data_IF_100498472758
#
_entry.id   IF_100498472758
#
_cell.length_a   1.000
_cell.length_b   1.000
_cell.length_c   1.000
_cell.angle_alpha   90.00
_cell.angle_beta   90.00
_cell.angle_gamma   90.00
#
_symmetry.space_group_name_H-M   'P 1'
#
loop_
_entity.id
_entity.type
_entity.pdbx_description
1 polymer ?
#
# COMPACT_ATOMS: atom_id res chain seq x y z
N UNK A 1 -13.46 -6.96 -18.93
CA UNK A 1 -12.54 -7.95 -18.54
C UNK A 1 -14.10 -8.11 -17.02
N UNK A 2 -14.58 -7.46 -16.66
CA UNK A 2 -15.36 -7.55 -15.22
C UNK A 2 -16.76 -8.17 -15.27
N UNK A 3 -17.23 -8.05 -16.37
CA UNK A 3 -18.81 -8.77 -17.09
C UNK A 3 -18.71 -10.13 -17.58
N UNK A 4 -17.60 -10.08 -18.53
CA UNK A 4 -17.11 -11.16 -19.12
C UNK A 4 -16.74 -12.45 -18.40
N UNK A 5 -15.89 -12.16 -17.65
CA UNK A 5 -14.98 -12.97 -16.71
C UNK A 5 -15.38 -13.02 -15.13
N UNK A 6 -16.69 -12.40 -15.24
CA UNK A 6 -17.20 -12.58 -13.81
C UNK A 6 -16.33 -11.97 -12.76
N UNK A 7 -14.98 -10.96 -13.17
CA UNK A 7 -14.11 -10.54 -11.99
C UNK A 7 -14.38 -9.95 -10.89
N UNK A 8 -14.61 -9.93 -9.63
CA UNK A 8 -15.25 -9.35 -8.60
C UNK A 8 -14.20 -8.42 -7.77
N UNK A 9 -13.06 -8.66 -7.55
CA UNK A 9 -12.04 -8.19 -7.07
C UNK A 9 -10.82 -7.30 -7.73
N UNK A 10 -11.27 -6.27 -7.92
CA UNK A 10 -10.11 -5.25 -8.84
C UNK A 10 -8.87 -3.98 -7.62
N UNK A 11 -7.89 -4.70 -7.62
CA UNK A 11 -6.99 -4.13 -6.84
C UNK A 11 -6.16 -3.08 -7.75
N UNK A 12 -6.24 -1.80 -7.21
CA UNK A 12 -5.29 -0.61 -7.45
C UNK A 12 -4.13 -0.11 -7.15
N UNK A 13 -3.04 0.19 -7.02
CA UNK A 13 -2.07 0.42 -6.50
C UNK A 13 -1.20 1.32 -7.31
N UNK A 14 -1.47 2.86 -6.08
CA UNK A 14 -0.28 3.86 -6.63
C UNK A 14 1.09 3.67 -6.66
N UNK A 15 1.72 3.85 -7.57
CA UNK A 15 3.42 3.76 -7.98
C UNK A 15 3.50 5.50 -7.57
N UNK A 16 2.90 6.47 -7.60
CA UNK A 16 3.23 7.55 -7.26
C UNK A 16 2.37 8.71 -6.58
N UNK A 17 2.77 9.45 -5.74
CA UNK A 17 1.86 10.62 -5.76
C UNK A 17 1.91 11.61 -7.14
N UNK A 18 1.17 12.73 -7.36
CA UNK A 18 1.47 13.32 -7.97
C UNK A 18 2.88 14.17 -7.83
N UNK A 19 3.87 14.69 -8.99
CA UNK A 19 4.91 15.07 -8.60
C UNK A 19 5.10 16.33 -7.79
N UNK A 20 4.21 17.38 -7.92
CA UNK A 20 3.63 18.81 -6.70
C UNK A 20 3.54 18.20 -5.40
N UNK A 21 2.85 17.00 -5.20
CA UNK A 21 2.56 16.63 -3.87
C UNK A 21 4.14 16.10 -3.13
N UNK A 22 5.18 16.01 -3.95
CA UNK A 22 6.24 15.09 -3.59
C UNK A 22 7.71 16.03 -3.04
N UNK A 23 8.30 15.56 -2.33
CA UNK A 23 9.33 16.42 -1.69
C UNK A 23 10.22 16.96 -2.89
N UNK A 24 10.77 15.88 -3.50
CA UNK A 24 11.92 16.31 -4.88
C UNK A 24 11.19 17.12 -6.39
N UNK A 25 9.65 17.33 -6.09
CA UNK A 25 8.58 17.67 -7.27
C UNK A 25 9.30 16.39 -8.48
N UNK A 26 9.43 15.44 -8.15
CA UNK A 26 9.14 14.45 -9.43
C UNK A 26 8.00 13.29 -8.91
N UNK A 27 7.82 12.43 -10.05
CA UNK A 27 6.82 11.09 -10.02
C UNK A 27 8.06 9.90 -9.45
N UNK A 28 9.31 9.83 -9.41
CA UNK A 28 10.36 9.20 -9.24
C UNK A 28 10.74 9.08 -7.61
N UNK A 29 11.23 8.43 -6.62
CA UNK A 29 11.67 8.56 -5.72
C UNK A 29 11.15 9.63 -4.86
N UNK A 30 11.30 10.39 -3.51
CA UNK A 30 11.19 11.29 -2.67
C UNK A 30 10.01 11.09 -1.88
N UNK A 31 9.46 11.71 -1.22
CA UNK A 31 8.14 11.44 -0.61
C UNK A 31 7.43 11.94 -0.42
N UNK A 32 5.95 11.90 -0.22
CA UNK A 32 4.63 12.77 0.28
C UNK A 32 5.01 13.79 1.01
N UNK A 33 4.88 14.60 0.87
CA UNK A 33 4.84 16.33 1.59
C UNK A 33 4.03 15.99 3.15
N UNK A 34 4.22 16.37 4.37
CA UNK A 34 3.03 16.18 5.11
C UNK A 34 1.93 16.90 4.73
N UNK A 35 2.47 18.49 4.40
CA UNK A 35 1.56 19.06 4.05
C UNK A 35 0.18 18.83 2.91
N UNK A 36 0.80 17.51 2.03
CA UNK A 36 -0.72 17.11 0.54
C UNK A 36 -1.17 15.87 2.04
N UNK A 37 -0.56 15.33 2.79
CA UNK A 37 -1.20 14.33 3.02
C UNK A 37 -2.74 14.32 2.96
N UNK A 38 -3.62 15.39 3.32
CA UNK A 38 -5.09 15.33 3.33
C UNK A 38 -5.39 15.38 1.29
N UNK A 39 -4.56 16.24 0.70
CA UNK A 39 -4.56 16.19 -0.50
C UNK A 39 -4.86 14.69 -1.06
N UNK A 40 -3.67 14.06 -0.88
CA UNK A 40 -3.33 12.80 -1.30
C UNK A 40 -4.59 11.79 -0.92
N UNK A 41 -5.07 11.77 0.53
CA UNK A 41 -6.09 11.12 0.79
C UNK A 41 -7.65 11.06 -0.46
N UNK A 42 -7.96 12.70 -0.29
CA UNK A 42 -9.03 13.41 -1.76
C UNK A 42 -8.61 12.48 -2.64
N UNK A 43 -7.26 12.93 -3.42
CA UNK A 43 -6.87 12.02 -4.54
C UNK A 43 -7.29 10.55 -5.27
N UNK A 44 -7.19 9.87 -3.75
CA UNK A 44 -7.44 8.80 -3.77
C UNK A 44 -8.88 8.10 -3.69
N UNK A 45 -9.40 9.19 -3.39
CA UNK A 45 -10.79 8.86 -2.89
C UNK A 45 -11.83 9.67 -4.70
N UNK A 46 -11.26 10.77 -4.88
CA UNK A 46 -11.69 11.54 -6.33
C UNK A 46 -11.76 9.97 -7.31
N UNK A 47 -10.17 9.00 -7.05
CA UNK A 47 -9.92 8.28 -8.22
C UNK A 47 -10.81 6.86 -7.87
N UNK A 48 -11.32 6.18 -6.49
CA UNK A 48 -12.34 5.53 -6.43
C UNK A 48 -13.92 5.70 -6.89
N UNK A 49 -14.14 7.03 -6.65
CA UNK A 49 -15.41 7.89 -7.27
C UNK A 49 -15.35 7.71 -8.43
N UNK A 50 -14.54 8.36 -9.39
CA UNK A 50 -14.26 8.21 -10.99
C UNK A 50 -14.14 6.41 -11.58
N UNK A 51 -13.50 5.85 -10.82
CA UNK A 51 -13.79 4.67 -11.49
C UNK A 51 -15.23 3.59 -11.11
N UNK A 52 -15.52 4.30 -9.88
CA UNK A 52 -16.73 3.78 -9.57
C UNK A 52 -18.05 4.04 -10.42
N UNK A 53 -18.29 5.19 -10.39
CA UNK A 53 -19.22 6.03 -11.81
C UNK A 53 -19.11 5.01 -13.03
N UNK A 54 -17.89 4.82 -13.49
CA UNK A 54 -17.81 3.64 -14.62
C UNK A 54 -18.14 2.23 -14.56
N UNK A 55 -18.90 2.00 -13.44
CA UNK A 55 -19.21 0.54 -13.35
C UNK A 55 -18.27 -0.39 -12.63
N UNK A 56 -17.14 0.37 -12.50
CA UNK A 56 -15.18 -0.26 -12.07
C UNK A 56 -15.13 0.14 -10.71
N UNK A 57 -16.30 -0.51 -9.38
CA UNK A 57 -15.67 -0.11 -8.29
C UNK A 57 -14.05 -0.65 -7.24
N UNK A 58 -13.36 -0.17 -7.39
CA UNK A 58 -12.06 -1.03 -6.87
C UNK A 58 -12.58 -1.89 -5.70
N UNK A 59 -12.12 -2.75 -5.39
CA UNK A 59 -12.05 -3.51 -4.35
C UNK A 59 -11.17 -3.37 -3.38
N UNK A 60 -9.70 -2.71 -3.50
CA UNK A 60 -9.11 -2.59 -2.64
C UNK A 60 -8.12 -1.39 -2.98
N UNK A 61 -7.49 -0.45 -2.70
CA UNK A 61 -6.60 0.95 -2.82
C UNK A 61 -4.94 0.32 -2.54
N UNK A 62 -3.92 0.50 -2.90
CA UNK A 62 -2.70 0.85 -1.95
C UNK A 62 -2.39 2.02 -2.39
N UNK A 63 -1.66 2.68 -1.51
CA UNK A 63 -1.84 4.02 -1.06
C UNK A 63 -0.07 4.30 -2.03
N UNK A 64 0.80 3.23 -2.30
CA UNK A 64 2.12 3.24 -2.98
C UNK A 64 2.57 1.63 -3.17
N UNK A 65 2.86 1.49 -4.29
CA UNK A 65 3.99 0.21 -4.95
C UNK A 65 5.26 0.72 -4.33
N UNK A 66 5.28 -0.44 -3.46
CA UNK A 66 7.00 -0.64 -2.99
C UNK A 66 7.21 -0.12 -1.96
N UNK A 67 6.59 0.81 -1.13
CA UNK A 67 6.75 2.32 -0.09
C UNK A 67 8.20 1.91 0.56
N UNK A 68 8.68 0.73 0.70
CA UNK A 68 10.52 0.89 1.46
C UNK A 68 11.21 0.70 0.43
N UNK A 69 11.34 1.00 -1.43
CA UNK A 69 11.99 0.90 -2.23
C UNK A 69 12.29 1.98 -3.29
N UNK A 70 12.83 3.15 -3.28
CA UNK A 70 13.87 3.48 -4.07
C UNK A 70 14.01 2.85 -5.79
N UNK A 71 12.95 2.62 -6.31
CA UNK A 71 13.02 2.32 -7.25
C UNK A 71 13.17 3.46 -8.33
N UNK A 72 13.98 3.53 -9.32
CA UNK A 72 13.90 4.65 -10.72
C UNK A 72 13.08 4.85 -11.22
N UNK A 73 11.90 4.20 -11.54
CA UNK A 73 10.76 4.64 -11.89
C UNK A 73 9.59 5.33 -11.09
N UNK A 74 8.20 4.99 -11.69
CA UNK A 74 7.45 5.68 -10.62
C UNK A 74 7.34 5.27 -9.36
N UNK A 75 7.29 6.03 -8.17
CA UNK A 75 7.60 5.38 -7.11
C UNK A 75 7.51 6.71 -6.18
N UNK A 76 7.54 6.42 -4.97
CA UNK A 76 6.88 7.04 -3.38
C UNK A 76 8.06 6.25 -2.14
N UNK A 77 8.97 7.01 -1.70
CA UNK A 77 9.18 6.39 -0.69
C UNK A 77 8.47 6.66 0.91
N UNK A 78 8.03 6.06 1.63
CA UNK A 78 7.43 5.78 3.00
C UNK A 78 8.04 5.24 4.29
N UNK A 79 8.16 5.95 5.24
CA UNK A 79 8.55 4.76 6.48
C UNK A 79 6.95 4.19 6.84
N UNK A 80 7.33 3.21 7.95
CA UNK A 80 6.07 2.31 8.25
C UNK A 80 5.34 3.46 8.95
N UNK A 81 6.21 4.94 10.04
CA UNK A 81 5.49 5.73 10.49
C UNK A 81 4.56 6.74 9.76
N UNK A 82 5.16 7.14 8.64
CA UNK A 82 4.47 7.89 7.85
C UNK A 82 3.32 7.57 7.19
N UNK A 83 3.22 5.94 6.34
CA UNK A 83 2.01 5.56 6.08
C UNK A 83 1.03 5.09 7.35
N UNK A 84 1.65 4.55 8.75
CA UNK A 84 0.37 4.42 9.59
C UNK A 84 -0.34 5.75 9.94
N UNK A 85 0.56 6.99 9.65
CA UNK A 85 -0.07 8.04 10.29
C UNK A 85 -0.92 8.47 9.10
N UNK A 86 -0.46 8.21 8.04
CA UNK A 86 -1.81 8.57 6.69
C UNK A 86 -2.82 8.01 6.72
N UNK A 87 -2.34 6.25 7.06
CA UNK A 87 -3.73 5.51 7.07
C UNK A 87 -4.63 5.93 8.09
N UNK A 88 -4.01 6.52 8.68
CA UNK A 88 -5.18 6.43 10.49
C UNK A 88 -6.01 7.89 10.38
N UNK A 89 -4.80 9.01 10.25
CA UNK A 89 -5.52 10.54 10.61
C UNK A 89 -5.69 10.97 8.91
N UNK A 90 -5.92 10.17 7.93
CA UNK A 90 -5.97 10.87 6.42
C UNK A 90 -6.70 10.36 5.82
N UNK A 91 -6.42 8.59 5.27
CA UNK A 91 -6.81 8.15 4.15
C UNK A 91 -8.14 7.20 4.89
N UNK A 92 -8.28 6.67 5.75
CA UNK A 92 -9.00 5.98 6.65
C UNK A 92 -10.34 6.50 6.84
N UNK A 93 -10.31 7.77 7.56
CA UNK A 93 -11.20 9.14 8.03
C UNK A 93 -12.04 9.72 6.52
N UNK A 94 -10.71 9.47 5.66
CA UNK A 94 -11.57 10.12 4.15
C UNK A 94 -12.11 9.45 3.83
N UNK A 95 -12.25 7.82 3.81
CA UNK A 95 -13.13 6.60 2.97
C UNK A 95 -14.08 6.62 4.12
N UNK A 96 -14.43 6.76 5.18
CA UNK A 96 -15.07 6.28 6.03
C UNK A 96 -16.22 7.49 5.41
N UNK A 97 -15.55 8.33 5.37
CA UNK A 97 -16.15 9.55 5.10
C UNK A 97 -17.35 10.04 3.85
N UNK A 98 -16.40 9.87 2.96
CA UNK A 98 -16.55 9.65 1.72
C UNK A 98 -17.61 8.02 1.30
N UNK A 99 -18.09 7.55 2.41
CA UNK A 99 -18.47 6.26 2.40
C UNK A 99 -17.98 5.13 1.33
N UNK A 100 -16.75 5.13 1.28
CA UNK A 100 -15.71 4.32 0.44
C UNK A 100 -15.04 2.86 1.39
N UNK A 101 -16.03 1.74 0.35
CA UNK A 101 -16.06 0.40 1.12
C UNK A 101 -14.88 -0.25 0.84
N UNK A 102 -13.81 0.28 -0.19
CA UNK A 102 -12.74 -0.35 -0.47
C UNK A 102 -11.74 -0.20 0.78
N UNK A 103 -11.20 -1.65 0.20
CA UNK A 103 -9.98 -1.94 1.25
C UNK A 103 -8.81 -1.25 1.31
N UNK A 104 -7.99 -0.57 2.47
CA UNK A 104 -6.23 -0.15 2.15
C UNK A 104 -5.46 -1.55 2.01
N UNK A 105 -4.48 -1.67 0.91
CA UNK A 105 -3.78 -2.12 1.06
C UNK A 105 -2.29 -1.33 1.73
N UNK A 106 -1.52 -2.11 2.41
CA UNK A 106 -0.23 -1.36 3.33
C UNK A 106 0.45 -2.58 3.09
N UNK A 107 1.48 -1.87 3.59
CA UNK A 107 3.36 -3.17 3.22
C UNK A 107 3.85 -3.45 1.96
N UNK A 108 3.26 -3.09 1.03
CA UNK A 108 3.49 -3.95 -0.38
C UNK A 108 4.62 -3.91 -0.74
N UNK A 109 5.70 -4.63 -0.07
CA UNK A 109 6.98 -4.01 -0.58
C UNK A 109 7.77 -5.15 -1.35
N UNK A 110 8.73 -5.21 -1.94
CA UNK A 110 9.36 -6.18 -2.91
C UNK A 110 9.28 -7.92 -2.15
N UNK A 111 9.76 -8.07 -1.05
CA UNK A 111 9.87 -9.18 -0.18
C UNK A 111 8.90 -9.08 0.86
N UNK A 112 8.25 -10.14 1.31
CA UNK A 112 7.40 -10.60 2.32
C UNK A 112 8.19 -10.43 3.66
N UNK A 113 9.32 -11.30 4.27
CA UNK A 113 9.91 -11.57 5.22
C UNK A 113 11.31 -11.59 5.38
N UNK A 114 12.11 -11.30 4.09
CA UNK A 114 12.93 -11.21 3.67
C UNK A 114 13.97 -9.44 4.26
N UNK A 115 14.87 -8.93 5.04
CA UNK A 115 15.20 -7.98 5.14
C UNK A 115 17.03 -8.68 3.79
N UNK A 116 16.91 -7.48 3.28
CA UNK A 116 18.07 -7.16 2.33
C UNK A 116 18.62 -6.03 2.41
N UNK A 117 20.21 -6.04 3.04
CA UNK A 117 20.34 -5.09 3.87
C UNK A 117 21.30 -4.31 2.40
N UNK A 118 21.52 -5.11 1.72
CA UNK A 118 22.43 -4.36 0.28
C UNK A 118 21.82 -3.62 -0.42
N UNK A 119 20.21 -3.90 -0.20
CA UNK A 119 19.30 -3.28 -1.10
C UNK A 119 18.34 -2.11 -0.15
N UNK A 120 18.72 -2.34 1.20
CA UNK A 120 18.56 -0.82 1.65
C UNK A 120 16.38 -1.07 1.68
N UNK A 121 15.99 -2.20 1.66
CA UNK A 121 14.77 -2.72 1.79
C UNK A 121 14.16 -2.93 2.65
N UNK A 122 13.39 -2.78 3.42
CA UNK A 122 12.37 -2.93 4.53
C UNK A 122 11.29 -4.08 4.20
N UNK A 123 11.26 -5.36 4.89
CA UNK A 123 9.57 -6.56 4.09
C UNK A 123 9.05 -5.88 4.96
N UNK A 124 8.05 -6.26 3.79
CA UNK A 124 6.68 -5.97 4.21
C UNK A 124 6.09 -6.44 5.08
N UNK A 125 7.13 -7.44 6.53
CA UNK A 125 6.39 -7.88 7.39
C UNK A 125 6.65 -6.88 8.95
N UNK A 126 8.26 -5.95 8.22
CA UNK A 126 8.28 -5.22 9.39
C UNK A 126 7.83 -4.25 9.12
N UNK A 127 7.52 -3.60 8.09
CA UNK A 127 6.66 -2.22 7.88
C UNK A 127 5.35 -2.93 8.30
N UNK A 128 4.54 -3.51 8.03
CA UNK A 128 3.67 -3.88 8.54
C UNK A 128 3.17 -4.41 9.99
N UNK A 129 3.92 -5.35 10.54
CA UNK A 129 4.39 -5.07 12.14
C UNK A 129 4.41 -3.08 12.46
N UNK A 130 5.19 -2.70 12.52
CA UNK A 130 5.40 -1.47 12.70
C UNK A 130 4.09 -0.47 12.37
N UNK A 131 3.85 -0.30 12.04
CA UNK A 131 2.38 0.30 11.45
C UNK A 131 1.22 -0.34 12.67
N UNK A 132 1.34 -1.65 12.73
CA UNK A 132 0.00 -2.04 13.79
C UNK A 132 0.75 -2.08 15.31
N UNK A 133 1.89 -1.91 15.33
CA UNK A 133 2.00 -1.57 16.89
C UNK A 133 2.13 0.04 17.11
N UNK A 134 2.89 0.38 16.04
CA UNK A 134 2.46 1.89 16.81
C UNK A 134 1.58 2.98 16.23
N UNK A 135 0.92 2.04 15.56
CA UNK A 135 -1.07 2.59 15.11
C UNK A 135 -1.87 1.62 15.44
N UNK A 136 -2.25 1.18 16.49
CA UNK A 136 -3.08 0.28 16.75
C UNK A 136 -4.10 0.11 16.35
N UNK A 137 -4.77 1.67 15.92
CA UNK A 137 -6.15 2.20 15.54
C UNK A 137 -6.24 1.95 14.11
N UNK A 138 -5.09 2.01 13.08
CA UNK A 138 -5.52 1.30 12.04
C UNK A 138 -6.10 -0.03 11.72
N UNK A 139 -6.59 -0.69 12.78
CA UNK A 139 -7.46 -2.01 12.71
C UNK A 139 -9.03 -1.35 12.64
N UNK A 140 -8.92 -0.22 13.07
CA UNK A 140 -10.76 0.16 12.15
C UNK A 140 -10.57 0.33 11.29
N UNK A 141 -9.87 0.20 10.09
CA UNK A 141 -10.44 0.39 8.82
C UNK A 141 -10.00 -0.60 8.15
N UNK A 142 -10.67 -1.18 6.82
CA UNK A 142 -10.29 -2.28 5.94
C UNK A 142 -8.90 -2.49 5.92
N UNK A 143 -8.14 -2.97 6.11
CA UNK A 143 -6.47 -3.17 5.73
C UNK A 143 -6.53 -4.86 5.16
N UNK A 144 -5.67 -4.46 4.06
CA UNK A 144 -5.35 -5.59 3.93
C UNK A 144 -3.33 -5.25 4.02
N UNK A 145 -2.67 -6.39 4.04
CA UNK A 145 -1.39 -6.47 4.70
C UNK A 145 -1.06 -7.36 3.24
N UNK A 146 0.11 -6.32 2.51
CA UNK A 146 0.33 -7.66 0.86
C UNK A 146 1.87 -7.16 1.14
N UNK A 147 2.24 -7.93 0.28
CA UNK A 147 3.75 -8.05 -0.42
C UNK A 147 3.92 -8.69 -1.26
N UNK A 148 5.02 -8.79 -2.07
CA UNK A 148 5.13 -8.95 -3.80
C UNK A 148 5.75 -10.23 -3.41
N UNK A 149 6.34 -11.29 -4.12
CA UNK A 149 7.34 -12.68 -4.08
C UNK A 149 8.11 -12.43 -4.92
N UNK A 150 8.85 -11.68 -5.25
CA UNK A 150 9.84 -11.27 -6.36
C UNK A 150 11.04 -12.66 -5.98
N UNK A 151 10.87 -12.73 -4.65
CA UNK A 151 11.78 -13.98 -3.83
C UNK A 151 11.53 -15.58 -4.37
N UNK A 152 10.53 -15.69 -4.65
CA UNK A 152 10.40 -17.16 -4.79
C UNK A 152 10.70 -17.61 -6.35
N UNK A 153 11.80 -16.97 -6.81
CA UNK A 153 12.63 -17.90 -7.78
C UNK A 153 13.42 -18.93 -7.25
N UNK A 154 13.28 -20.15 -7.57
CA UNK A 154 14.51 -21.01 -6.73
C UNK A 154 15.84 -21.03 -7.13
N UNK A 155 15.56 -20.07 -8.24
CA UNK A 155 16.66 -19.91 -9.01
C UNK A 155 17.71 -18.83 -8.54
N UNK A 156 17.20 -17.96 -7.46
CA UNK A 156 17.27 -16.35 -6.81
C UNK A 156 18.03 -16.35 -5.60
N UNK A 157 16.79 -17.30 -4.57
CA UNK A 157 16.90 -17.78 -3.30
C UNK A 157 15.93 -18.33 -2.53
N UNK A 158 16.45 -19.55 -2.33
CA UNK A 158 15.27 -20.91 -1.74
C UNK A 158 15.04 -19.89 -0.10
N UNK A 159 14.04 -19.17 -0.39
CA UNK A 159 13.06 -18.16 0.62
C UNK A 159 11.65 -19.59 0.76
N UNK A 160 12.38 -20.10 2.04
CA UNK A 160 11.06 -20.78 2.37
C UNK A 160 10.04 -19.97 2.83
N UNK A 161 9.06 -19.53 2.59
CA UNK A 161 7.64 -19.14 2.81
C UNK A 161 6.82 -19.75 4.22
N UNK A 162 7.41 -18.63 5.69
CA UNK A 162 6.76 -19.34 6.78
C UNK A 162 5.45 -19.08 6.51
N UNK A 163 4.95 -20.66 6.32
CA UNK A 163 3.50 -20.71 6.34
C UNK A 163 2.33 -20.72 7.71
N UNK A 164 3.04 -21.09 8.58
CA UNK A 164 2.62 -20.71 9.52
C UNK A 164 2.65 -19.04 10.09
N UNK A 165 3.59 -17.94 9.57
CA UNK A 165 2.99 -16.93 9.80
C UNK A 165 2.07 -16.03 8.43
N UNK A 166 2.05 -16.69 7.17
CA UNK A 166 0.77 -16.38 7.09
C UNK A 166 -0.90 -16.61 7.24
N UNK A 167 -0.78 -17.47 7.93
CA UNK A 167 -2.03 -18.14 8.47
C UNK A 167 -2.30 -17.43 9.57
N UNK A 168 -1.57 -17.00 10.81
CA UNK A 168 -1.43 -16.04 11.90
C UNK A 168 -1.51 -14.46 11.23
N UNK A 169 -1.15 -14.30 10.21
CA UNK A 169 -1.46 -12.68 9.47
C UNK A 169 -2.99 -12.07 8.77
N UNK A 170 -3.75 -13.73 8.91
CA UNK A 170 -5.05 -13.94 7.82
C UNK A 170 -5.97 -14.12 9.28
N UNK A 171 -5.64 -14.36 10.18
CA UNK A 171 -7.16 -14.35 11.19
C UNK A 171 -7.77 -13.50 11.63
N UNK A 172 -9.24 -13.40 11.23
CA UNK A 172 -9.61 -12.29 11.18
C UNK A 172 -9.71 -11.41 12.73
#
# INVERSE_FOLDING_TARGET
AKNKYHISKLVFSTWSAPAWMKSNGKVSNGRLKTECYTDFANYLAAFYNAYKSKGIAPYAISPSNEPGYAAPWNSSLWTADEMGKFITSYLGPTFRKEKIPAKIIFGENPLWAVYMPQLKMVSSKDFTDTILQNYPEAKDFNLIAAGHGYSLSPDIMPIKVDKEYLKTAIKP
#
